data_IF_562010511318
#
_entry.id   IF_562010511318
#
_cell.length_a   1.000
_cell.length_b   1.000
_cell.length_c   1.000
_cell.angle_alpha   90.00
_cell.angle_beta   90.00
_cell.angle_gamma   90.00
#
_symmetry.space_group_name_H-M   'P 1'
#
loop_
_entity.id
_entity.type
_entity.pdbx_description
1 polymer ?
#
# COMPACT_ATOMS: atom_id res chain seq x y z
N UNK A 1 -14.59 28.59 -0.22
CA UNK A 1 -14.16 27.35 0.21
C UNK A 1 -14.67 26.73 -0.49
N UNK A 2 -13.96 25.98 -1.58
CA UNK A 2 -14.42 24.70 -2.33
C UNK A 2 -14.26 23.62 -1.22
N UNK A 3 -15.81 22.99 -1.37
CA UNK A 3 -15.99 21.15 -0.78
C UNK A 3 -15.17 20.16 -1.78
N UNK A 4 -14.36 20.10 -1.06
CA UNK A 4 -13.35 18.75 -1.52
C UNK A 4 -13.88 17.17 -1.18
N UNK A 5 -15.27 16.58 -1.66
CA UNK A 5 -16.03 15.69 -1.26
C UNK A 5 -15.58 14.88 -2.60
N UNK A 6 -15.01 14.17 -2.50
CA UNK A 6 -14.22 13.22 -3.43
C UNK A 6 -15.68 12.07 -3.37
N UNK A 7 -16.41 12.15 -4.08
CA UNK A 7 -17.50 11.02 -4.29
C UNK A 7 -16.66 9.97 -4.65
N UNK A 8 -16.91 8.26 -3.80
CA UNK A 8 -16.41 7.41 -3.88
C UNK A 8 -17.40 6.63 -5.03
N UNK A 9 -17.02 6.19 -6.25
CA UNK A 9 -17.75 5.58 -7.05
C UNK A 9 -17.83 4.12 -6.84
N UNK A 10 -17.36 3.60 -5.37
CA UNK A 10 -17.56 2.00 -5.44
C UNK A 10 -17.38 0.60 -6.48
N UNK A 11 -16.68 1.03 -7.68
CA UNK A 11 -16.72 0.62 -8.89
C UNK A 11 -15.23 -0.65 -8.32
N UNK A 12 -15.58 -1.93 -8.19
CA UNK A 12 -15.08 -2.48 -8.02
C UNK A 12 -14.45 -3.29 -9.05
N UNK A 13 -12.89 -3.84 -9.14
CA UNK A 13 -12.31 -3.83 -10.50
C UNK A 13 -11.13 -5.19 -10.15
N UNK A 14 -11.14 -6.31 -10.75
CA UNK A 14 -9.72 -6.93 -10.80
C UNK A 14 -8.33 -5.84 -10.99
N UNK A 15 -7.33 -6.50 -9.87
CA UNK A 15 -5.97 -5.55 -9.91
C UNK A 15 -4.96 -7.26 -10.06
N UNK A 16 -4.12 -6.96 -10.50
CA UNK A 16 -2.75 -7.46 -10.62
C UNK A 16 -1.87 -6.89 -10.02
N UNK A 17 -1.42 -7.84 -8.78
CA UNK A 17 0.16 -7.50 -8.07
C UNK A 17 1.15 -8.24 -7.84
N UNK A 18 2.10 -7.85 -7.22
CA UNK A 18 2.79 -8.80 -7.54
C UNK A 18 3.97 -8.47 -5.59
N UNK A 19 4.08 -9.34 -4.75
CA UNK A 19 4.85 -9.31 -3.55
C UNK A 19 5.76 -10.16 -3.48
N UNK A 20 6.68 -9.48 -2.87
CA UNK A 20 8.49 -10.86 -2.39
C UNK A 20 8.27 -10.25 -0.85
N UNK A 21 8.77 -11.30 -0.39
CA UNK A 21 9.17 -11.38 1.11
C UNK A 21 10.70 -11.26 1.33
N UNK A 22 11.49 -10.02 1.41
CA UNK A 22 12.62 -9.68 1.34
C UNK A 22 13.58 -9.94 2.86
N UNK A 23 12.46 -9.99 3.62
CA UNK A 23 12.86 -10.45 5.07
C UNK A 23 11.90 -10.62 5.85
N UNK A 24 12.26 -10.59 7.58
CA UNK A 24 10.82 -10.88 8.54
C UNK A 24 9.84 -9.69 8.43
N UNK A 25 10.28 -8.49 8.08
CA UNK A 25 9.66 -7.45 8.52
C UNK A 25 9.24 -6.60 7.24
N UNK A 26 10.44 -7.07 6.25
CA UNK A 26 10.31 -6.18 4.83
C UNK A 26 9.74 -7.11 3.54
N UNK A 27 8.49 -6.69 2.53
CA UNK A 27 8.04 -7.07 2.06
C UNK A 27 8.25 -5.94 0.68
N UNK A 28 8.54 -6.24 -0.41
CA UNK A 28 8.34 -5.26 -1.97
C UNK A 28 7.10 -5.43 -2.35
N UNK A 29 6.45 -4.45 -2.78
CA UNK A 29 5.14 -4.28 -3.24
C UNK A 29 5.18 -4.32 -4.51
N UNK A 30 4.51 -4.40 -5.76
CA UNK A 30 4.59 -4.06 -7.55
C UNK A 30 3.29 -3.23 -7.70
N UNK A 31 2.59 -2.93 -8.16
CA UNK A 31 1.60 -2.78 -9.06
C UNK A 31 1.56 -3.46 -10.41
N UNK A 32 0.85 -4.57 -11.27
CA UNK A 32 0.80 -4.76 -12.79
C UNK A 32 -0.08 -3.98 -13.47
N UNK A 33 0.36 -2.97 -14.67
CA UNK A 33 1.51 -2.81 -14.82
C UNK A 33 2.67 -2.06 -13.83
N UNK A 34 3.48 -1.79 -13.78
CA UNK A 34 4.16 -1.22 -12.46
C UNK A 34 4.78 0.10 -12.76
N UNK A 35 3.25 0.62 -12.27
CA UNK A 35 3.19 2.42 -12.17
C UNK A 35 3.58 2.68 -10.73
N UNK A 36 4.14 1.63 -9.60
CA UNK A 36 4.32 1.60 -8.51
C UNK A 36 4.95 0.43 -7.91
N UNK A 37 5.90 1.13 -7.06
CA UNK A 37 6.50 -0.27 -6.20
C UNK A 37 6.46 0.81 -4.87
N UNK A 38 6.81 -0.08 -3.50
CA UNK A 38 7.15 -0.05 -2.43
C UNK A 38 8.21 -0.96 -1.73
N UNK A 39 8.87 -1.13 -0.84
CA UNK A 39 9.24 -1.76 0.38
C UNK A 39 8.38 -1.66 1.29
N UNK A 40 7.49 -2.17 1.89
CA UNK A 40 6.29 -1.98 2.94
C UNK A 40 7.37 -2.63 4.04
N UNK A 41 7.53 -2.44 5.44
CA UNK A 41 7.93 -2.36 6.56
C UNK A 41 6.36 -2.97 7.28
N UNK A 42 6.67 -4.08 7.98
CA UNK A 42 5.47 -4.89 9.06
C UNK A 42 5.86 -4.89 10.50
N UNK A 43 5.01 -5.29 11.06
CA UNK A 43 5.43 -5.65 12.46
C UNK A 43 5.54 -7.06 12.54
N UNK A 44 5.84 -7.54 13.75
CA UNK A 44 5.58 -8.80 13.77
C UNK A 44 4.35 -10.04 13.91
N UNK A 45 3.20 -9.21 14.11
CA UNK A 45 2.02 -9.30 13.76
C UNK A 45 1.51 -9.68 12.25
N UNK A 46 2.32 -8.87 11.25
CA UNK A 46 1.97 -8.53 9.68
C UNK A 46 1.10 -7.44 9.72
N UNK A 47 1.50 -6.32 10.60
CA UNK A 47 0.78 -5.60 10.72
C UNK A 47 1.75 -4.03 9.84
N UNK A 48 1.09 -3.27 9.05
CA UNK A 48 1.73 -2.03 8.37
C UNK A 48 2.25 -1.14 9.42
N UNK A 49 3.80 -0.89 9.47
CA UNK A 49 4.33 0.28 10.31
C UNK A 49 4.62 1.50 9.33
N UNK A 50 5.21 1.10 8.11
CA UNK A 50 5.53 1.90 7.05
C UNK A 50 5.06 1.74 5.87
N UNK A 51 4.31 2.48 5.01
CA UNK A 51 4.01 2.29 3.67
C UNK A 51 4.77 3.37 3.33
N UNK A 52 5.79 3.47 2.23
CA UNK A 52 6.79 5.06 1.59
C UNK A 52 5.80 5.61 1.02
N UNK A 53 5.56 6.94 0.70
CA UNK A 53 4.88 8.04 0.03
C UNK A 53 3.73 8.08 0.26
N UNK A 54 3.17 6.67 1.28
CA UNK A 54 1.86 6.86 1.36
C UNK A 54 1.07 7.07 2.84
N UNK A 55 1.69 6.12 3.49
CA UNK A 55 1.35 5.89 4.93
C UNK A 55 2.74 5.72 5.93
N UNK A 56 2.21 6.40 7.01
CA UNK A 56 3.07 5.90 8.51
C UNK A 56 1.95 5.19 9.48
N UNK A 57 2.18 4.41 10.32
CA UNK A 57 1.34 4.20 11.26
C UNK A 57 1.71 5.24 12.62
N UNK A 58 0.69 5.88 12.91
CA UNK A 58 0.70 6.48 14.19
C UNK A 58 0.49 5.99 15.57
N UNK A 59 1.04 6.03 16.53
CA UNK A 59 0.73 5.20 17.82
C UNK A 59 -0.16 5.91 18.89
#
# INVERSE_FOLDING_TARGET
MQDTSILWQGKITAREQKYWRLSAEKHKYENVPNDFEAIITIDKSGLVVSYPELFERVL
#
